data_IF_039193243576
#
_entry.id   IF_039193243576
#
_cell.length_a   1.000
_cell.length_b   1.000
_cell.length_c   1.000
_cell.angle_alpha   90.00
_cell.angle_beta   90.00
_cell.angle_gamma   90.00
#
_symmetry.space_group_name_H-M   'P 1'
#
loop_
_entity.id
_entity.type
_entity.pdbx_description
1 polymer ?
#
# COMPACT_ATOMS: atom_id res chain seq x y z
N UNK A 1 -5.70 10.60 -6.31
CA UNK A 1 -5.15 10.51 -5.38
C UNK A 1 -5.65 9.05 -4.70
N UNK A 2 -4.51 8.06 -4.70
CA UNK A 2 -5.13 6.39 -4.14
C UNK A 2 -4.36 5.91 -3.24
N UNK A 3 -3.03 5.57 -3.72
CA UNK A 3 -2.10 4.74 -2.71
C UNK A 3 -1.04 5.69 -1.95
N UNK A 4 -0.52 6.95 -2.57
CA UNK A 4 0.57 7.90 -1.74
C UNK A 4 -0.61 9.00 -1.25
N UNK A 5 -0.86 8.94 0.08
CA UNK A 5 -1.65 9.77 0.63
C UNK A 5 -0.99 10.78 1.40
N UNK A 6 -0.37 11.50 1.04
CA UNK A 6 0.54 12.37 1.65
C UNK A 6 0.96 13.11 0.48
N UNK A 7 1.01 14.61 1.22
CA UNK A 7 1.51 15.81 0.18
C UNK A 7 2.51 16.09 0.20
N UNK A 8 3.66 15.85 1.35
CA UNK A 8 5.09 15.56 1.07
C UNK A 8 5.83 14.48 0.55
N UNK A 9 6.73 14.41 -0.62
CA UNK A 9 7.69 13.86 -1.06
C UNK A 9 6.59 12.67 -1.68
N UNK A 10 6.01 13.32 -2.71
CA UNK A 10 4.80 12.52 -3.45
C UNK A 10 4.84 13.03 -5.24
N UNK A 11 5.70 11.75 -5.75
CA UNK A 11 6.20 12.11 -6.92
C UNK A 11 5.01 12.81 -7.71
N UNK A 12 3.66 11.55 -7.98
CA UNK A 12 2.74 11.85 -8.11
C UNK A 12 1.88 13.55 -8.33
N UNK A 13 1.97 14.03 -6.80
CA UNK A 13 1.63 15.55 -6.73
C UNK A 13 2.36 16.61 -7.29
N UNK A 14 3.73 16.20 -7.19
CA UNK A 14 4.90 16.86 -7.47
C UNK A 14 4.89 17.33 -9.16
N UNK A 15 4.22 15.85 -9.86
CA UNK A 15 4.14 15.61 -11.47
C UNK A 15 2.81 16.62 -11.70
N UNK A 16 1.65 16.60 -10.84
CA UNK A 16 0.38 17.43 -11.17
C UNK A 16 0.50 18.64 -10.99
N UNK A 17 0.90 18.95 -9.79
CA UNK A 17 1.28 20.69 -9.81
C UNK A 17 2.65 21.17 -11.09
N UNK A 18 3.41 20.43 -11.21
CA UNK A 18 4.31 20.93 -12.23
C UNK A 18 3.16 20.66 -13.68
N UNK A 19 2.71 20.10 -14.21
CA UNK A 19 2.08 20.02 -15.58
C UNK A 19 0.80 21.43 -15.30
N UNK A 20 -0.01 21.40 -14.21
CA UNK A 20 -0.58 22.55 -14.25
C UNK A 20 -0.23 23.76 -13.95
N UNK A 21 1.01 24.02 -13.53
CA UNK A 21 2.08 25.15 -14.16
C UNK A 21 2.43 25.81 -14.87
N UNK A 22 2.92 24.32 -15.84
CA UNK A 22 3.13 24.74 -17.35
C UNK A 22 2.34 25.39 -17.74
N UNK A 23 0.99 24.71 -17.74
CA UNK A 23 -0.58 25.00 -18.18
C UNK A 23 -1.17 26.24 -18.13
N UNK A 24 -0.73 26.81 -17.14
CA UNK A 24 -1.00 27.96 -16.83
C UNK A 24 -2.66 27.61 -16.13
N UNK A 25 -2.61 26.33 -15.79
CA UNK A 25 -4.48 25.86 -15.02
C UNK A 25 -4.27 25.63 -13.98
N UNK A 26 -5.57 25.63 -12.83
CA UNK A 26 -5.96 24.98 -11.44
C UNK A 26 -5.21 23.57 -11.59
N UNK A 27 -5.21 22.90 -10.61
CA UNK A 27 -4.68 21.40 -9.52
C UNK A 27 -5.67 21.64 -8.59
N UNK A 28 -6.32 19.83 -8.42
CA UNK A 28 -6.98 19.76 -7.92
C UNK A 28 -7.03 18.00 -7.17
N UNK A 29 -7.18 17.80 -5.83
CA UNK A 29 -6.93 16.61 -5.72
C UNK A 29 -8.31 15.85 -5.07
N UNK A 30 -8.58 14.56 -6.14
CA UNK A 30 -9.85 13.59 -6.20
C UNK A 30 -9.10 12.54 -5.03
N UNK A 31 -10.14 12.08 -4.16
CA UNK A 31 -9.95 10.75 -3.53
C UNK A 31 -11.63 10.77 -3.33
N UNK A 32 -11.62 8.69 -3.83
CA UNK A 32 -12.56 8.40 -3.42
C UNK A 32 -12.72 7.32 -2.58
N UNK A 33 -13.51 7.09 -2.27
CA UNK A 33 -13.87 5.81 -0.81
C UNK A 33 -14.61 5.12 -1.28
N UNK A 34 -13.90 4.05 -1.50
CA UNK A 34 -14.43 2.37 -1.79
C UNK A 34 -15.86 1.86 -0.55
N UNK A 35 -16.52 1.23 -1.14
CA UNK A 35 -17.43 1.19 -0.38
C UNK A 35 -17.04 -0.39 0.34
N UNK A 36 -16.01 -1.39 -0.39
CA UNK A 36 -15.77 -2.28 0.30
C UNK A 36 -14.49 -2.34 -0.21
N UNK A 37 -13.60 -1.89 0.54
CA UNK A 37 -12.10 -1.76 -0.03
C UNK A 37 -11.39 -3.21 0.03
N UNK A 38 -11.20 -4.47 -0.73
CA UNK A 38 -10.50 -5.72 0.13
C UNK A 38 -10.72 -5.91 0.96
N UNK A 39 -12.32 -6.12 1.91
CA UNK A 39 -12.41 -6.61 2.78
C UNK A 39 -11.48 -5.80 4.20
N UNK A 40 -11.23 -4.55 4.04
CA UNK A 40 -10.88 -3.75 5.22
C UNK A 40 -11.70 -3.58 6.56
N UNK A 41 -11.01 -3.42 7.19
CA UNK A 41 -11.63 -3.63 8.82
C UNK A 41 -11.83 -2.30 9.29
N UNK A 42 -12.70 -1.86 10.31
CA UNK A 42 -13.06 -0.70 11.24
C UNK A 42 -11.70 -0.05 11.42
N UNK A 43 -10.67 -0.14 11.94
CA UNK A 43 -9.70 -0.06 12.13
C UNK A 43 -8.51 0.38 11.52
N UNK A 44 -9.37 0.21 10.52
CA UNK A 44 -7.80 0.24 9.08
C UNK A 44 -8.55 1.48 7.88
N UNK A 45 -9.84 1.43 7.82
CA UNK A 45 -10.71 2.25 7.41
C UNK A 45 -10.68 3.61 8.33
N UNK A 46 -10.61 3.67 9.80
CA UNK A 46 -11.28 4.39 10.66
C UNK A 46 -9.13 5.23 10.58
N UNK A 47 -8.34 4.74 10.68
CA UNK A 47 -6.98 5.13 10.58
C UNK A 47 -6.47 6.27 9.22
N UNK A 48 -7.29 5.73 8.00
CA UNK A 48 -7.23 5.91 6.88
C UNK A 48 -7.92 7.42 6.77
N UNK A 49 -9.08 7.63 7.25
CA UNK A 49 -9.82 8.42 7.24
C UNK A 49 -9.57 9.57 8.09
N UNK A 50 -8.60 9.26 9.50
CA UNK A 50 -8.02 10.17 10.14
C UNK A 50 -6.83 10.59 9.36
N UNK A 51 -5.94 10.32 8.84
CA UNK A 51 -4.67 10.46 8.06
C UNK A 51 -5.31 11.52 6.54
N UNK A 52 -6.39 11.22 6.01
CA UNK A 52 -6.95 12.12 5.04
C UNK A 52 -7.27 13.08 5.40
N UNK A 53 -7.91 13.27 7.16
CA UNK A 53 -8.33 14.97 7.46
C UNK A 53 -7.51 15.46 7.94
N UNK A 54 -5.89 14.82 8.26
CA UNK A 54 -4.65 15.72 8.49
C UNK A 54 -4.08 16.12 7.07
N UNK A 55 -4.46 15.22 6.28
CA UNK A 55 -3.85 15.45 4.95
C UNK A 55 -4.33 17.21 4.18
N UNK A 56 -6.12 17.34 4.37
CA UNK A 56 -6.72 18.28 3.72
C UNK A 56 -6.35 19.31 4.42
N UNK A 57 -6.05 19.52 5.54
CA UNK A 57 -5.39 20.83 6.23
C UNK A 57 -3.81 21.06 5.98
N UNK A 58 -3.46 20.34 5.61
CA UNK A 58 -2.20 20.73 5.13
C UNK A 58 -1.96 20.80 3.77
N UNK A 59 -3.11 20.59 2.89
CA UNK A 59 -3.57 20.87 1.26
C UNK A 59 -4.24 22.05 0.96
N UNK A 60 -4.93 22.90 2.39
CA UNK A 60 -5.40 24.24 2.83
C UNK A 60 -4.27 25.07 2.58
N UNK A 61 -3.00 24.75 3.43
CA UNK A 61 -2.13 26.09 3.40
C UNK A 61 -1.45 25.64 2.03
N UNK A 62 -1.47 24.68 1.09
CA UNK A 62 -0.78 24.41 -0.15
C UNK A 62 -1.95 25.33 -0.96
N UNK A 63 -2.92 25.42 -0.56
CA UNK A 63 -4.18 26.00 -1.75
C UNK A 63 -3.93 25.08 -2.83
N UNK A 64 -4.20 23.66 -2.43
CA UNK A 64 -4.78 22.66 -3.53
C UNK A 64 -6.01 22.01 -2.85
N UNK A 65 -7.28 22.19 -3.47
CA UNK A 65 -8.33 21.49 -3.60
C UNK A 65 -8.47 20.34 -2.89
N UNK A 66 -9.41 19.50 -1.84
CA UNK A 66 -9.30 17.95 -1.74
C UNK A 66 -10.35 17.92 -2.03
N UNK A 67 -10.88 17.01 -2.44
CA UNK A 67 -12.28 16.54 -3.00
C UNK A 67 -12.31 15.20 -2.57
N UNK A 68 -13.41 14.94 -1.77
CA UNK A 68 -13.28 13.66 -1.27
C UNK A 68 -14.79 12.78 -1.69
N UNK A 69 -14.48 11.94 -2.45
CA UNK A 69 -15.96 11.14 -2.93
C UNK A 69 -16.33 10.25 -2.00
N UNK A 70 -17.53 9.33 -2.18
CA UNK A 70 -18.22 7.80 -1.87
C UNK A 70 -18.83 7.54 -2.85
N UNK A 71 -18.36 6.13 -3.20
CA UNK A 71 -18.99 4.91 -4.54
C UNK A 71 -17.87 4.69 -5.39
N UNK A 72 -18.55 4.50 -6.57
CA UNK A 72 -17.75 3.73 -7.44
C UNK A 72 -17.14 4.46 -8.21
N UNK A 73 -15.50 4.24 -8.05
CA UNK A 73 -14.62 5.22 -8.83
C UNK A 73 -14.79 5.46 -10.02
N UNK A 74 -15.58 4.50 -10.64
CA UNK A 74 -15.24 4.01 -11.95
C UNK A 74 -16.40 5.08 -12.39
N UNK A 75 -17.28 5.76 -11.72
CA UNK A 75 -18.38 6.39 -11.98
C UNK A 75 -17.81 8.02 -11.61
N UNK A 76 -17.73 8.10 -9.68
CA UNK A 76 -17.38 9.84 -9.12
C UNK A 76 -16.32 10.10 -10.21
N UNK A 77 -15.22 9.37 -10.49
CA UNK A 77 -13.77 10.47 -10.94
C UNK A 77 -14.40 10.87 -12.44
N UNK A 78 -14.61 9.89 -13.69
CA UNK A 78 -15.10 10.55 -14.63
C UNK A 78 -16.16 11.50 -14.56
N UNK A 79 -17.33 11.53 -13.74
CA UNK A 79 -18.16 12.37 -13.69
C UNK A 79 -17.55 13.87 -13.15
N UNK A 80 -17.02 13.82 -12.37
CA UNK A 80 -15.81 15.14 -11.71
C UNK A 80 -14.89 15.65 -12.84
N UNK A 81 -14.08 14.91 -13.47
CA UNK A 81 -13.32 15.39 -14.43
C UNK A 81 -14.26 15.97 -15.72
N UNK A 82 -15.39 15.50 -15.91
CA UNK A 82 -16.26 16.20 -16.75
C UNK A 82 -17.02 17.29 -16.48
N UNK A 83 -17.41 17.36 -14.94
CA UNK A 83 -18.05 18.60 -14.59
C UNK A 83 -16.80 20.17 -14.66
N UNK A 84 -15.55 19.45 -14.15
CA UNK A 84 -14.29 20.57 -13.78
C UNK A 84 -13.80 20.81 -15.16
N UNK A 85 -13.96 20.12 -16.20
CA UNK A 85 -13.13 19.98 -17.76
C UNK A 85 -12.08 20.08 -17.28
N UNK A 86 -11.49 19.25 -16.54
CA UNK A 86 -10.40 18.67 -16.67
C UNK A 86 -9.23 18.40 -17.94
N UNK A 87 -7.96 18.25 -17.98
CA UNK A 87 -7.45 18.55 -19.20
C UNK A 87 -6.67 17.05 -18.94
N UNK A 88 -6.58 16.94 -17.88
CA UNK A 88 -5.31 16.04 -17.46
C UNK A 88 -5.49 15.28 -15.77
N UNK A 89 -5.67 13.82 -16.13
CA UNK A 89 -5.77 13.34 -15.00
C UNK A 89 -4.27 12.35 -14.71
N UNK A 90 -3.76 12.81 -13.46
CA UNK A 90 -2.48 12.33 -12.61
C UNK A 90 -3.09 11.25 -11.70
N UNK A 91 -2.38 9.99 -11.55
CA UNK A 91 -2.43 9.15 -10.77
C UNK A 91 -1.32 8.22 -9.96
N UNK A 92 -1.43 8.57 -8.90
CA UNK A 92 -0.68 7.19 -8.21
C UNK A 92 -0.71 5.88 -8.74
N UNK A 93 0.32 5.20 -8.57
CA UNK A 93 0.85 3.64 -9.16
C UNK A 93 0.53 3.04 -8.06
N UNK A 94 -0.61 1.50 -8.29
CA UNK A 94 -0.75 0.78 -7.72
C UNK A 94 -0.45 -0.95 -8.15
N UNK A 95 0.28 -1.84 -8.33
CA UNK A 95 0.17 -3.25 -8.91
C UNK A 95 -0.79 -3.71 -8.84
N UNK A 96 -1.79 -3.97 -7.28
CA UNK A 96 -2.92 -4.89 -7.10
C UNK A 96 -4.04 -4.97 -8.53
N UNK A 97 -4.02 -5.90 -9.18
CA UNK A 97 -5.38 -6.53 -9.79
C UNK A 97 -6.41 -4.94 -9.40
N UNK A 98 -7.13 -5.32 -8.80
CA UNK A 98 -8.62 -4.62 -8.86
C UNK A 98 -8.57 -2.87 -8.56
N UNK A 99 -7.33 -2.78 -8.45
CA UNK A 99 -6.76 -1.32 -8.80
C UNK A 99 -6.54 -0.69 -9.68
N UNK A 100 -6.19 -2.06 -10.58
CA UNK A 100 -5.59 -1.49 -12.16
C UNK A 100 -6.79 -1.39 -13.21
N UNK A 101 -7.52 -2.67 -12.83
CA UNK A 101 -8.86 -2.99 -13.44
C UNK A 101 -9.84 -1.02 -12.99
N UNK A 102 -9.98 -0.74 -11.71
CA UNK A 102 -10.50 0.39 -11.94
C UNK A 102 -10.31 1.24 -12.34
N UNK A 103 -9.07 1.46 -12.53
CA UNK A 103 -8.04 2.47 -13.35
C UNK A 103 -8.55 2.64 -15.14
N UNK A 104 -8.30 0.94 -15.34
CA UNK A 104 -8.42 1.12 -16.73
C UNK A 104 -9.89 1.26 -17.35
N UNK A 105 -11.05 1.01 -16.53
CA UNK A 105 -12.32 1.34 -16.44
C UNK A 105 -12.90 2.71 -15.96
N UNK A 106 -11.93 3.37 -15.41
CA UNK A 106 -12.13 4.86 -15.13
C UNK A 106 -11.31 5.47 -16.90
N UNK A 107 -10.11 5.02 -17.46
CA UNK A 107 -9.57 5.18 -18.73
C UNK A 107 -10.62 5.37 -20.16
N UNK A 108 -11.71 4.68 -20.04
CA UNK A 108 -12.45 3.90 -21.11
C UNK A 108 -13.48 5.01 -21.16
N UNK A 109 -13.53 5.48 -19.57
CA UNK A 109 -15.08 6.39 -19.72
C UNK A 109 -14.68 7.98 -20.00
N UNK A 110 -13.43 8.27 -19.94
CA UNK A 110 -12.89 9.50 -20.53
C UNK A 110 -13.13 10.30 -21.98
N UNK A 111 -13.36 11.12 -22.06
CA UNK A 111 -13.47 11.71 -23.44
C UNK A 111 -11.67 11.65 -24.01
N UNK A 112 -11.90 11.99 -25.08
CA UNK A 112 -10.47 11.63 -26.13
C UNK A 112 -9.18 12.91 -25.24
N UNK A 113 -10.31 14.41 -24.66
CA UNK A 113 -9.95 15.33 -24.30
C UNK A 113 -8.88 15.46 -23.03
N UNK A 114 -9.39 14.47 -22.57
CA UNK A 114 -8.47 13.74 -20.77
C UNK A 114 -7.41 13.46 -21.22
N UNK A 115 -6.29 13.85 -21.06
CA UNK A 115 -4.50 13.12 -21.17
C UNK A 115 -4.48 12.32 -19.79
N UNK A 116 -3.83 11.14 -19.37
CA UNK A 116 -3.81 10.42 -18.49
C UNK A 116 -2.20 9.84 -18.19
N UNK A 117 -2.12 10.60 -17.25
CA UNK A 117 -0.47 10.70 -16.54
C UNK A 117 -0.18 9.18 -15.23
N UNK A 118 0.02 8.45 -15.37
CA UNK A 118 0.28 7.50 -13.88
C UNK A 118 2.31 7.89 -13.51
N UNK A 119 1.99 7.84 -12.45
CA UNK A 119 3.29 8.03 -11.97
C UNK A 119 3.30 7.10 -10.92
N UNK A 120 4.56 6.27 -10.92
CA UNK A 120 5.06 5.31 -9.23
C UNK A 120 5.85 6.44 -8.70
N UNK A 121 4.96 6.85 -7.12
CA UNK A 121 5.20 7.65 -6.74
C UNK A 121 5.37 6.20 -5.06
N UNK A 122 5.19 5.81 -4.97
CA UNK A 122 5.81 4.77 -4.49
C UNK A 122 7.05 3.61 -4.01
N UNK A 123 7.53 3.57 -5.49
CA UNK A 123 8.80 3.09 -5.38
C UNK A 123 9.91 3.91 -5.51
N UNK A 124 10.58 3.81 -5.26
CA UNK A 124 12.58 4.93 -5.61
C UNK A 124 12.76 4.97 -7.31
N UNK A 125 12.45 3.33 -7.83
CA UNK A 125 12.33 2.82 -9.13
C UNK A 125 11.06 2.85 -9.79
N UNK A 126 10.82 3.48 -10.65
CA UNK A 126 9.49 2.96 -11.21
C UNK A 126 9.58 1.53 -11.35
N UNK A 127 8.48 1.03 -11.06
CA UNK A 127 8.33 -0.71 -11.34
C UNK A 127 8.49 -1.00 -12.73
N UNK A 128 8.24 -0.74 -13.67
CA UNK A 128 8.18 -0.91 -14.95
C UNK A 128 10.08 -0.55 -15.44
N UNK A 129 10.51 0.36 -14.57
CA UNK A 129 11.87 0.57 -15.52
C UNK A 129 13.08 -0.22 -14.54
N UNK A 130 12.28 -0.56 -12.96
CA UNK A 130 13.03 -1.35 -12.56
C UNK A 130 13.42 -2.73 -12.88
N UNK A 131 12.76 -3.79 -13.55
CA UNK A 131 13.07 -4.54 -14.11
C UNK A 131 11.73 -4.83 -15.50
N UNK A 132 12.05 -5.12 -16.70
CA UNK A 132 10.87 -5.43 -17.82
C UNK A 132 10.43 -6.70 -17.22
N UNK A 133 10.58 -7.39 -16.24
CA UNK A 133 9.95 -8.86 -15.95
C UNK A 133 9.21 -9.65 -14.58
N UNK A 134 8.67 -9.88 -14.47
CA UNK A 134 9.22 -10.81 -12.96
C UNK A 134 10.30 -11.60 -12.76
N UNK A 135 10.79 -11.30 -11.48
CA UNK A 135 12.11 -10.72 -10.76
C UNK A 135 12.12 -12.66 -9.92
N UNK A 136 13.11 -13.36 -10.45
CA UNK A 136 12.72 -14.79 -9.26
C UNK A 136 12.92 -14.30 -7.93
N UNK A 137 14.21 -13.35 -7.48
CA UNK A 137 14.22 -13.50 -6.02
C UNK A 137 15.06 -11.79 -5.33
N UNK A 138 15.16 -11.55 -4.35
CA UNK A 138 15.70 -10.27 -4.23
C UNK A 138 17.47 -10.36 -4.88
N UNK A 139 17.82 -11.55 -4.99
CA UNK A 139 19.01 -11.39 -5.64
C UNK A 139 19.09 -10.98 -6.84
N UNK A 140 18.17 -11.27 -7.77
CA UNK A 140 18.22 -10.93 -9.15
C UNK A 140 17.38 -9.30 -9.14
N UNK A 141 16.54 -8.71 -8.39
CA UNK A 141 16.23 -7.33 -8.97
C UNK A 141 17.16 -6.49 -8.07
N UNK A 142 17.95 -6.77 -7.12
CA UNK A 142 18.67 -5.76 -6.47
C UNK A 142 19.71 -5.41 -7.44
N UNK A 143 20.69 -6.03 -7.95
CA UNK A 143 21.30 -6.05 -9.10
C UNK A 143 21.40 -4.70 -10.35
N UNK A 144 19.38 -4.40 -10.71
CA UNK A 144 18.98 -3.66 -11.69
C UNK A 144 18.51 -2.78 -10.65
N UNK A 145 18.00 -2.60 -9.49
CA UNK A 145 17.35 -1.45 -8.68
C UNK A 145 18.70 -0.41 -8.23
N UNK A 146 19.97 -1.17 -8.18
CA UNK A 146 21.14 -0.75 -7.45
C UNK A 146 21.92 0.52 -8.52
N UNK A 147 21.47 -0.08 -9.76
CA UNK A 147 22.23 0.28 -11.01
C UNK A 147 21.94 1.85 -11.32
N UNK A 148 20.21 1.89 -10.93
CA UNK A 148 19.47 2.75 -11.16
C UNK A 148 19.20 3.82 -9.48
N UNK A 149 19.40 3.70 -9.00
CA UNK A 149 19.66 4.26 -7.74
C UNK A 149 20.60 5.59 -7.64
N UNK A 150 21.78 6.09 -8.14
CA UNK A 150 22.19 6.71 -8.41
C UNK A 150 21.27 7.89 -9.19
N UNK A 151 20.66 7.44 -10.24
CA UNK A 151 19.48 8.77 -10.60
C UNK A 151 18.15 8.85 -10.24
N UNK A 152 17.81 7.22 -9.38
CA UNK A 152 16.45 8.00 -9.00
C UNK A 152 16.23 8.11 -7.17
N UNK A 153 17.49 7.58 -6.52
CA UNK A 153 17.46 8.21 -5.08
C UNK A 153 18.15 9.53 -4.92
N UNK A 154 16.73 10.35 -5.52
CA UNK A 154 17.37 12.11 -5.66
C UNK A 154 16.52 12.75 -4.29
N UNK A 155 16.45 13.53 -4.19
CA UNK A 155 15.91 14.07 -2.99
C UNK A 155 14.70 15.46 -4.17
N UNK A 156 13.68 15.42 -3.18
CA UNK A 156 12.48 16.33 -3.90
C UNK A 156 12.70 17.33 -4.19
N UNK A 157 11.65 17.71 -5.03
CA UNK A 157 12.17 19.20 -5.35
C UNK A 157 10.68 19.89 -4.18
N UNK A 158 10.84 20.91 -3.73
CA UNK A 158 10.19 22.04 -2.87
C UNK A 158 8.48 21.58 -3.57
N UNK A 159 7.36 21.55 -3.18
CA UNK A 159 6.46 21.61 -4.12
C UNK A 159 5.90 23.30 -3.49
N UNK A 160 6.09 23.84 -4.84
CA UNK A 160 5.51 25.51 -4.86
C UNK A 160 3.56 24.97 -4.89
N UNK A 161 3.65 26.24 -4.35
CA UNK A 161 1.68 26.71 -4.65
C UNK A 161 1.38 26.65 -6.15
N UNK A 162 0.48 25.90 -6.36
CA UNK A 162 0.22 26.10 -7.91
C UNK A 162 -0.02 27.65 -8.47
N UNK A 163 0.45 28.01 -9.19
CA UNK A 163 0.55 29.34 -10.03
C UNK A 163 -1.02 29.89 -10.25
N UNK A 164 -1.95 29.40 -10.73
CA UNK A 164 -3.59 29.09 -11.00
C UNK A 164 -4.59 29.08 -9.85
N UNK A 165 -5.12 29.79 -9.06
CA UNK A 165 -5.78 29.39 -8.03
C UNK A 165 -6.92 28.63 -8.35
N UNK A 166 -7.52 27.58 -7.79
CA UNK A 166 -9.13 26.98 -7.76
C UNK A 166 -10.02 27.94 -7.67
N UNK A 167 -10.70 28.65 -8.88
CA UNK A 167 -12.04 29.21 -8.53
C UNK A 167 -13.09 28.67 -7.74
N UNK A 168 -13.30 28.65 -6.45
CA UNK A 168 -13.80 28.68 -4.90
C UNK A 168 -14.73 27.34 -5.32
N UNK A 169 -15.43 26.52 -4.92
CA UNK A 169 -16.02 26.20 -3.31
C UNK A 169 -15.53 26.25 -1.95
N UNK A 170 -15.84 26.57 -0.81
CA UNK A 170 -15.06 26.20 0.54
C UNK A 170 -16.32 25.10 0.74
N UNK A 171 -14.91 23.60 0.25
CA UNK A 171 -16.15 22.63 -0.24
C UNK A 171 -15.60 22.24 1.97
N UNK A 172 -16.17 22.25 2.64
CA UNK A 172 -16.76 21.91 4.02
C UNK A 172 -17.17 20.23 3.75
N UNK A 173 -15.78 19.81 3.93
CA UNK A 173 -15.96 18.30 4.36
C UNK A 173 -16.99 17.71 5.42
N UNK A 174 -17.89 17.17 5.26
CA UNK A 174 -17.71 16.65 6.82
C UNK A 174 -17.78 15.62 7.30
N UNK A 175 -16.81 15.48 7.67
CA UNK A 175 -16.09 14.20 8.42
C UNK A 175 -16.53 13.85 9.45
N UNK A 176 -17.39 14.69 9.74
CA UNK A 176 -17.90 14.06 11.29
C UNK A 176 -18.95 12.88 10.53
N UNK A 177 -20.07 13.61 9.83
CA UNK A 177 -21.24 13.23 9.52
C UNK A 177 -20.58 11.77 8.11
N UNK A 178 -19.82 12.09 7.42
CA UNK A 178 -19.81 11.59 6.29
C UNK A 178 -18.51 10.26 6.99
N UNK A 179 -17.55 10.59 7.98
CA UNK A 179 -16.86 9.25 8.62
C UNK A 179 -17.42 8.39 9.47
N UNK A 180 -18.49 9.03 10.19
CA UNK A 180 -19.52 7.81 10.71
C UNK A 180 -20.34 7.04 9.89
N UNK A 181 -21.23 7.40 8.93
CA UNK A 181 -22.13 7.24 7.59
C UNK A 181 -20.93 5.95 7.11
N UNK A 182 -19.95 5.93 6.30
CA UNK A 182 -18.83 5.39 6.19
C UNK A 182 -18.34 4.14 6.58
N UNK A 183 -18.18 4.42 8.16
CA UNK A 183 -17.89 3.52 9.11
C UNK A 183 -18.80 2.46 9.64
N UNK A 184 -20.26 2.98 9.49
CA UNK A 184 -21.87 2.31 9.92
C UNK A 184 -21.89 1.32 8.59
N UNK A 185 -21.96 1.48 7.46
CA UNK A 185 -21.81 0.95 5.98
C UNK A 185 -20.95 0.69 5.82
N UNK A 186 -19.86 0.11 6.49
CA UNK A 186 -18.17 -0.80 6.23
C UNK A 186 -18.69 -1.77 7.36
N UNK A 187 -19.72 -1.98 8.73
CA UNK A 187 -20.05 -2.58 9.78
C UNK A 187 -19.03 -2.33 10.97
N UNK A 188 -18.86 -0.85 10.84
CA UNK A 188 -18.43 -0.53 12.33
C UNK A 188 -19.49 0.17 13.22
N UNK A 189 -19.61 -0.92 14.29
CA UNK A 189 -20.07 0.10 15.39
C UNK A 189 -18.92 0.58 16.70
N UNK A 190 -19.24 2.25 16.20
CA UNK A 190 -18.28 2.57 17.46
C UNK A 190 -18.71 2.57 19.07
N UNK A 191 -19.19 1.69 19.48
CA UNK A 191 -20.28 1.72 20.86
C UNK A 191 -18.33 1.66 21.63
N UNK A 192 -17.28 2.02 21.30
CA UNK A 192 -16.04 1.90 21.93
C UNK A 192 -14.86 2.93 21.90
N UNK A 193 -14.83 3.61 22.76
CA UNK A 193 -13.89 4.71 22.82
C UNK A 193 -13.05 4.22 22.72
N UNK A 194 -12.14 4.11 21.78
CA UNK A 194 -10.79 4.26 21.10
C UNK A 194 -9.83 5.40 21.99
N UNK A 195 -9.67 5.91 23.26
CA UNK A 195 -8.78 6.73 23.77
C UNK A 195 -7.68 6.10 23.97
N UNK A 196 -6.87 6.08 23.52
CA UNK A 196 -5.01 6.05 23.54
C UNK A 196 -4.91 6.32 22.79
N UNK A 197 -3.63 8.04 22.77
CA UNK A 197 -3.21 8.67 22.06
C UNK A 197 -1.96 8.01 22.13
N UNK A 198 -1.20 6.82 21.82
CA UNK A 198 0.51 6.55 21.33
C UNK A 198 0.57 6.20 19.81
N UNK A 199 1.36 6.89 19.14
CA UNK A 199 1.55 6.89 18.31
C UNK A 199 1.58 5.46 17.89
N UNK A 200 1.02 4.95 17.34
CA UNK A 200 0.73 3.38 16.86
C UNK A 200 1.47 3.22 15.52
N UNK A 201 2.98 2.69 15.30
CA UNK A 201 3.21 2.33 14.34
C UNK A 201 3.13 0.96 14.14
N UNK A 202 2.04 0.47 14.73
CA UNK A 202 1.28 -0.77 14.02
C UNK A 202 0.22 -0.72 12.71
N UNK A 203 0.30 0.33 12.05
CA UNK A 203 -0.44 0.11 11.06
C UNK A 203 0.86 0.26 9.56
N UNK A 204 1.82 -0.40 9.38
CA UNK A 204 3.11 -0.26 8.74
C UNK A 204 2.16 -0.10 7.05
N UNK A 205 1.02 -0.71 6.99
CA UNK A 205 0.77 -0.60 5.30
C UNK A 205 0.04 0.56 5.24
N UNK A 206 -0.68 1.89 6.21
CA UNK A 206 -0.89 2.76 6.36
C UNK A 206 -0.12 4.05 6.44
N UNK A 207 1.26 3.25 7.37
CA UNK A 207 2.09 4.25 7.61
C UNK A 207 3.46 4.29 6.02
N UNK A 208 2.94 3.60 5.79
CA UNK A 208 3.87 3.87 4.09
C UNK A 208 2.64 4.55 3.40
N UNK A 209 1.46 4.73 3.13
CA UNK A 209 0.96 5.67 2.46
C UNK A 209 1.34 7.08 2.65
N UNK A 210 1.28 7.46 3.88
CA UNK A 210 1.80 8.72 4.83
C UNK A 210 3.15 9.04 4.88
N UNK A 211 4.32 8.14 4.73
CA UNK A 211 5.66 8.78 4.40
C UNK A 211 6.08 8.19 3.19
N UNK A 212 7.07 8.66 2.17
CA UNK A 212 7.75 8.04 1.18
C UNK A 212 8.90 7.28 1.92
N UNK A 213 9.18 6.28 1.05
CA UNK A 213 9.72 5.39 1.25
C UNK A 213 11.39 6.35 0.70
N UNK A 214 11.32 6.71 -0.30
CA UNK A 214 12.40 7.64 -0.78
C UNK A 214 12.96 8.57 -0.06
N UNK A 215 11.67 8.99 0.98
CA UNK A 215 12.44 10.19 2.18
C UNK A 215 12.73 9.35 3.14
N UNK A 216 12.26 8.29 3.63
CA UNK A 216 13.07 6.97 4.65
C UNK A 216 14.70 6.66 3.92
N UNK A 217 14.98 6.46 2.37
CA UNK A 217 16.18 6.02 2.26
C UNK A 217 17.09 6.98 1.98
N UNK A 218 16.90 8.06 1.93
CA UNK A 218 17.57 9.38 1.78
C UNK A 218 18.45 9.71 3.47
N UNK A 219 16.93 9.55 4.33
CA UNK A 219 17.71 9.61 5.67
C UNK A 219 18.21 8.68 6.14
N UNK A 220 17.85 7.28 5.79
CA UNK A 220 19.07 6.10 6.20
C UNK A 220 20.44 6.29 5.66
N UNK A 221 20.27 6.65 4.59
CA UNK A 221 21.33 7.16 3.99
C UNK A 221 22.66 7.98 4.83
N UNK A 222 21.96 8.64 4.99
CA UNK A 222 22.81 9.95 6.22
C UNK A 222 23.36 9.78 7.30
N UNK A 223 22.35 8.45 7.57
CA UNK A 223 23.26 7.42 9.00
C UNK A 223 24.11 6.34 8.51
N UNK A 224 24.19 6.48 7.43
CA UNK A 224 25.05 5.28 6.76
C UNK A 224 26.72 5.08 7.76
N UNK A 225 27.22 6.27 7.49
CA UNK A 225 28.40 6.74 8.18
C UNK A 225 29.16 6.31 9.91
N UNK A 226 27.73 5.94 10.48
CA UNK A 226 27.95 5.63 12.02
C UNK A 226 27.10 4.34 12.45
N UNK A 227 26.35 3.71 11.12
CA UNK A 227 25.29 2.34 11.76
C UNK A 227 25.29 1.61 10.36
N UNK A 228 26.71 1.63 9.67
CA UNK A 228 26.33 1.49 8.13
C UNK A 228 25.95 -0.27 8.34
N UNK A 229 25.93 -1.41 8.99
CA UNK A 229 25.82 -2.51 8.69
C UNK A 229 23.94 -2.38 9.32
N UNK A 230 23.61 -1.71 10.21
CA UNK A 230 22.27 -1.63 10.36
C UNK A 230 21.34 -0.32 9.10
N UNK A 231 22.26 0.77 8.70
CA UNK A 231 21.39 1.21 7.36
C UNK A 231 21.64 0.26 6.20
N UNK A 232 22.48 -0.62 5.90
CA UNK A 232 22.43 -1.62 4.80
C UNK A 232 21.18 -2.85 4.77
N UNK A 233 21.20 -3.17 5.97
CA UNK A 233 20.34 -3.94 6.23
C UNK A 233 18.76 -3.46 6.39
N UNK A 234 18.94 -2.74 6.84
CA UNK A 234 17.50 -1.55 6.43
C UNK A 234 17.07 -1.23 5.17
N UNK A 235 18.03 -0.14 4.54
CA UNK A 235 17.61 -0.61 2.78
C UNK A 235 17.57 -1.88 1.93
N UNK A 236 18.02 -2.74 2.25
CA UNK A 236 17.79 -3.90 1.76
C UNK A 236 16.57 -4.08 2.12
N UNK A 237 15.97 -4.30 3.13
CA UNK A 237 14.32 -4.76 3.59
C UNK A 237 13.68 -3.27 2.56
N UNK A 238 14.03 -2.28 2.89
CA UNK A 238 13.13 -0.88 2.32
C UNK A 238 13.02 -0.91 1.26
N UNK A 239 14.03 -1.20 0.25
CA UNK A 239 13.85 -0.79 -1.29
C UNK A 239 13.90 -2.45 -2.06
N UNK A 240 15.15 -2.93 -1.67
CA UNK A 240 14.98 -4.34 -2.71
C UNK A 240 13.98 -5.39 -2.54
N UNK A 241 13.76 -5.74 -1.23
CA UNK A 241 12.38 -6.64 -1.14
C UNK A 241 10.95 -6.17 -0.57
N UNK A 242 10.91 -4.66 -0.24
CA UNK A 242 9.51 -4.06 -1.05
C UNK A 242 9.41 -3.99 -2.35
N UNK A 243 10.07 -3.65 -3.14
CA UNK A 243 10.12 -3.37 -4.48
C UNK A 243 10.08 -4.77 -5.26
N UNK A 244 10.67 -5.56 -4.70
CA UNK A 244 10.23 -6.90 -5.17
C UNK A 244 8.76 -7.68 -5.21
N UNK A 245 8.32 -7.19 -4.13
CA UNK A 245 6.82 -7.41 -3.89
C UNK A 245 5.73 -6.95 -4.54
N UNK A 246 6.14 -5.61 -5.00
CA UNK A 246 5.57 -4.58 -6.35
C UNK A 246 5.61 -5.12 -7.45
N UNK A 247 7.35 -5.66 -7.85
CA UNK A 247 7.38 -6.43 -9.04
C UNK A 247 7.06 -8.01 -9.20
N UNK A 248 6.37 -8.64 -8.09
CA UNK A 248 5.91 -9.77 -7.65
C UNK A 248 4.53 -9.44 -8.48
N UNK A 249 3.65 -8.34 -7.88
CA UNK A 249 2.46 -8.23 -7.73
C UNK A 249 1.93 -7.15 -9.33
N UNK A 250 3.05 -6.75 -10.15
CA UNK A 250 2.88 -5.88 -11.34
C UNK A 250 2.75 -7.34 -12.36
N UNK A 251 4.03 -8.35 -12.40
CA UNK A 251 3.83 -8.39 -13.37
C UNK A 251 3.31 -10.34 -13.31
N UNK A 252 3.02 -11.01 -11.90
CA UNK A 252 2.40 -12.12 -11.79
C UNK A 252 0.77 -11.62 -11.68
N UNK A 253 -0.16 -12.22 -12.73
CA UNK A 253 -1.53 -11.88 -12.35
C UNK A 253 -2.09 -12.53 -11.58
N UNK A 254 -1.72 -13.97 -11.07
CA UNK A 254 -2.35 -14.76 -10.01
C UNK A 254 -1.20 -15.00 -8.69
N UNK A 255 -0.94 -13.10 -8.49
CA UNK A 255 -0.08 -12.78 -7.17
C UNK A 255 -0.58 -13.75 -5.63
N UNK A 256 -2.21 -13.50 -5.52
CA UNK A 256 -2.62 -14.24 -4.83
C UNK A 256 -3.47 -15.45 -4.59
N UNK A 257 -2.73 -16.09 -5.76
CA UNK A 257 -3.05 -17.66 -5.83
C UNK A 257 -2.08 -18.79 -5.57
N UNK A 258 -2.07 -20.07 -5.33
CA UNK A 258 -0.50 -21.24 -5.71
C UNK A 258 -0.19 -20.73 -6.58
N UNK A 259 -1.28 -20.74 -8.10
CA UNK A 259 -0.63 -20.86 -9.34
C UNK A 259 0.53 -19.38 -10.03
N UNK A 260 0.06 -18.60 -8.93
CA UNK A 260 1.33 -17.07 -8.86
C UNK A 260 2.72 -17.71 -8.12
N UNK A 261 2.95 -19.02 -7.96
CA UNK A 261 4.17 -19.08 -7.48
C UNK A 261 4.89 -19.77 -8.08
N UNK A 262 6.20 -20.21 -8.32
CA UNK A 262 7.11 -20.76 -8.97
C UNK A 262 6.92 -22.10 -9.08
N UNK A 263 7.27 -22.70 -10.14
CA UNK A 263 6.69 -24.00 -10.57
C UNK A 263 7.26 -25.22 -9.62
N UNK A 264 8.58 -25.18 -9.45
CA UNK A 264 8.98 -25.79 -8.33
C UNK A 264 8.52 -25.44 -7.29
N UNK A 265 8.17 -24.98 -6.34
CA UNK A 265 7.42 -24.61 -5.57
C UNK A 265 5.78 -25.26 -5.60
N UNK A 266 5.18 -25.28 -6.75
CA UNK A 266 3.71 -25.73 -6.69
C UNK A 266 4.06 -27.25 -7.15
N UNK A 267 5.23 -28.19 -7.37
CA UNK A 267 5.62 -29.39 -7.29
C UNK A 267 5.33 -29.86 -5.94
N UNK A 268 6.82 -29.42 -5.36
CA UNK A 268 6.76 -29.90 -4.55
C UNK A 268 5.33 -29.39 -3.19
N UNK A 269 4.97 -28.70 -3.34
CA UNK A 269 3.30 -28.74 -2.34
C UNK A 269 2.18 -29.63 -3.06
N UNK A 270 2.57 -30.02 -3.90
CA UNK A 270 1.59 -31.15 -4.88
C UNK A 270 2.10 -32.57 -4.21
N UNK A 271 3.11 -32.84 -4.19
CA UNK A 271 3.80 -34.20 -3.94
C UNK A 271 3.48 -34.09 -2.44
N UNK A 272 3.56 -33.37 -1.70
CA UNK A 272 3.24 -33.43 -0.11
C UNK A 272 1.62 -33.23 -0.09
N UNK A 273 0.51 -33.42 -0.97
CA UNK A 273 -0.84 -32.66 -0.32
C UNK A 273 -1.26 -34.05 0.17
N UNK A 274 -0.91 -35.35 0.32
CA UNK A 274 -1.50 -36.48 1.13
C UNK A 274 -0.61 -36.58 2.38
N UNK A 275 0.39 -35.60 2.71
CA UNK A 275 1.23 -36.49 3.91
C UNK A 275 0.29 -36.11 4.97
N UNK A 276 0.26 -36.91 6.23
CA UNK A 276 -0.70 -36.97 7.39
C UNK A 276 -0.23 -35.18 8.26
N UNK A 277 -0.95 -34.52 8.54
CA UNK A 277 -0.88 -33.29 9.22
C UNK A 277 -0.82 -33.80 10.58
N UNK A 278 0.09 -33.31 11.27
CA UNK A 278 -0.12 -33.35 13.39
C UNK A 278 -1.07 -32.71 13.37
N UNK A 279 -1.53 -31.38 13.10
CA UNK A 279 -2.52 -30.89 13.98
C UNK A 279 -3.32 -30.12 12.08
N UNK A 280 -4.99 -30.23 12.61
CA UNK A 280 -5.52 -29.30 11.57
C UNK A 280 -6.45 -28.47 12.38
N UNK A 281 -6.33 -27.05 12.36
CA UNK A 281 -6.92 -26.20 12.66
C UNK A 281 -7.84 -25.13 11.74
N UNK A 282 -9.37 -25.29 12.41
CA UNK A 282 -10.28 -24.60 11.60
C UNK A 282 -9.79 -22.78 11.36
N UNK A 283 -10.11 -22.11 10.77
CA UNK A 283 -10.00 -20.56 10.25
C UNK A 283 -10.04 -19.59 11.53
N UNK A 284 -11.28 -20.05 12.45
CA UNK A 284 -11.94 -19.54 13.92
C UNK A 284 -10.68 -19.88 14.86
N UNK A 285 -9.91 -21.17 14.81
CA UNK A 285 -9.85 -21.85 15.56
C UNK A 285 -7.92 -20.54 15.44
N UNK A 286 -7.32 -20.23 14.64
CA UNK A 286 -6.32 -19.85 13.86
C UNK A 286 -6.56 -18.03 14.50
N UNK A 287 -7.55 -17.74 14.10
CA UNK A 287 -8.41 -16.67 14.42
C UNK A 287 -8.27 -15.88 15.82
N UNK A 288 -8.38 -16.83 16.82
CA UNK A 288 -8.29 -17.09 18.05
C UNK A 288 -6.83 -17.47 18.92
N UNK A 289 -5.78 -17.13 18.34
CA UNK A 289 -4.54 -18.24 18.36
C UNK A 289 -5.27 -19.13 19.16
N UNK A 290 -5.70 -20.17 18.96
CA UNK A 290 -6.12 -21.47 19.66
C UNK A 290 -5.52 -22.50 19.23
N UNK A 291 -4.17 -23.06 19.30
CA UNK A 291 -3.58 -23.70 18.28
C UNK A 291 -2.96 -24.46 19.90
N UNK A 292 -1.88 -25.84 19.32
CA UNK A 292 -1.55 -26.69 20.25
C UNK A 292 -0.35 -26.35 21.20
N UNK A 293 0.37 -25.65 19.86
CA UNK A 293 1.41 -24.91 20.19
C UNK A 293 1.54 -23.15 21.07
N UNK A 294 1.63 -23.52 22.42
CA UNK A 294 1.35 -21.72 23.12
C UNK A 294 2.44 -21.27 22.58
N UNK A 295 3.75 -21.49 22.28
CA UNK A 295 4.05 -20.35 20.68
C UNK A 295 3.37 -19.47 19.80
N UNK A 296 2.99 -20.53 19.13
CA UNK A 296 2.03 -20.21 18.23
C UNK A 296 0.77 -19.35 18.76
N UNK A 297 0.12 -19.54 19.87
CA UNK A 297 -1.02 -19.38 20.09
C UNK A 297 -0.38 -17.74 21.10
N UNK A 298 0.60 -17.56 21.19
CA UNK A 298 1.36 -16.18 22.13
C UNK A 298 1.32 -15.61 20.87
N UNK A 299 2.12 -15.62 19.72
CA UNK A 299 1.98 -14.90 18.51
C UNK A 299 1.22 -14.93 17.88
N UNK A 300 0.26 -15.36 17.47
CA UNK A 300 -1.18 -15.36 17.24
C UNK A 300 -1.78 -14.19 17.66
N UNK A 301 -2.32 -14.36 18.93
CA UNK A 301 -2.46 -13.66 20.03
C UNK A 301 -1.96 -12.16 20.26
N UNK A 302 -0.51 -11.93 19.88
CA UNK A 302 0.38 -10.86 19.40
C UNK A 302 0.17 -10.35 18.18
N UNK A 303 -0.56 -10.89 17.58
CA UNK A 303 -0.79 -10.46 15.96
C UNK A 303 -2.42 -9.73 15.64
N UNK A 304 -3.01 -10.38 16.38
CA UNK A 304 -4.43 -9.98 16.69
C UNK A 304 -4.49 -8.50 18.03
N UNK A 305 -3.77 -8.85 19.06
CA UNK A 305 -3.53 -7.36 19.99
C UNK A 305 -2.85 -6.46 19.35
N UNK A 306 -1.47 -6.76 18.43
CA UNK A 306 -0.43 -5.51 17.83
C UNK A 306 -0.40 -5.61 16.16
N UNK A 307 -1.24 -5.80 15.58
CA UNK A 307 -0.71 -6.34 14.20
C UNK A 307 1.06 -6.05 13.61
N UNK A 308 1.95 -6.88 14.11
CA UNK A 308 3.12 -6.76 14.35
C UNK A 308 3.65 -8.43 13.49
N UNK A 309 4.56 -8.18 12.32
CA UNK A 309 4.59 -9.59 11.32
C UNK A 309 6.41 -9.43 12.20
N UNK A 310 6.69 -8.79 13.25
CA UNK A 310 8.41 -8.65 13.34
C UNK A 310 8.50 -9.56 15.00
N UNK A 311 9.05 -10.45 14.73
CA UNK A 311 8.95 -11.27 15.80
C UNK A 311 10.92 -11.75 15.88
N UNK A 312 11.37 -11.62 17.46
CA UNK A 312 12.69 -11.49 17.94
C UNK A 312 13.28 -12.92 16.41
N UNK A 313 14.58 -13.51 16.81
CA UNK A 313 14.83 -14.76 15.86
C UNK A 313 14.83 -15.78 16.97
N UNK A 314 14.14 -15.54 18.20
CA UNK A 314 13.99 -16.87 19.12
C UNK A 314 13.08 -17.21 18.94
N UNK A 315 11.38 -16.69 18.83
CA UNK A 315 10.21 -16.69 18.73
C UNK A 315 9.69 -17.60 17.22
N UNK A 316 10.59 -18.97 16.74
CA UNK A 316 10.31 -19.37 15.62
C UNK A 316 9.91 -20.90 15.67
N UNK A 317 9.06 -21.77 16.48
CA UNK A 317 8.57 -22.76 16.19
C UNK A 317 8.47 -23.07 15.05
N UNK A 318 9.50 -24.22 14.32
CA UNK A 318 9.31 -24.09 12.76
C UNK A 318 8.38 -25.39 12.11
N UNK A 319 7.76 -25.73 12.66
CA UNK A 319 7.05 -27.02 11.97
C UNK A 319 5.70 -26.54 11.84
N UNK A 320 4.72 -26.40 12.92
CA UNK A 320 3.16 -26.50 12.99
C UNK A 320 2.38 -25.52 12.01
N UNK A 321 2.89 -24.52 12.09
CA UNK A 321 1.75 -23.34 11.48
C UNK A 321 2.44 -23.00 9.78
N UNK A 322 3.87 -23.83 9.56
CA UNK A 322 4.24 -24.36 8.28
C UNK A 322 3.20 -25.13 7.40
N UNK A 323 2.53 -26.35 8.23
CA UNK A 323 1.42 -26.95 7.62
C UNK A 323 0.37 -26.15 7.52
N UNK A 324 -0.45 -25.68 7.87
CA UNK A 324 -1.40 -24.59 8.32
C UNK A 324 -1.73 -23.89 7.06
N UNK A 325 -0.12 -22.91 6.78
CA UNK A 325 -0.56 -21.58 5.59
C UNK A 325 0.22 -22.82 4.46
N UNK A 326 0.84 -23.83 4.46
CA UNK A 326 0.50 -24.64 3.31
C UNK A 326 -0.54 -25.32 2.98
N UNK A 327 -1.48 -25.37 3.76
CA UNK A 327 -2.49 -26.12 3.63
C UNK A 327 -3.49 -24.82 2.87
N UNK A 328 -3.15 -23.55 3.20
CA UNK A 328 -4.11 -22.32 3.27
C UNK A 328 -4.08 -21.88 1.99
N UNK A 329 -2.54 -22.48 1.48
CA UNK A 329 -1.39 -21.93 0.59
C UNK A 329 -2.37 -22.92 -0.90
N UNK A 330 -2.29 -24.05 -0.24
CA UNK A 330 -2.92 -25.26 -1.68
C UNK A 330 -4.36 -24.45 -1.78
N UNK A 331 -5.08 -24.83 -0.64
CA UNK A 331 -6.56 -24.67 -1.16
C UNK A 331 -6.98 -23.42 -1.13
N UNK A 332 -7.03 -22.20 -0.79
CA UNK A 332 -7.19 -20.77 -0.94
C UNK A 332 -6.43 -20.15 -1.59
N UNK A 333 -4.99 -19.90 -1.95
CA UNK A 333 -3.77 -19.50 -2.64
C UNK A 333 -3.59 -18.31 -1.96
N UNK A 334 -3.89 -18.25 -0.41
CA UNK A 334 -3.17 -17.11 0.45
C UNK A 334 -2.43 -17.58 1.44
N UNK A 335 -1.34 -16.75 1.20
CA UNK A 335 -0.25 -17.23 2.28
C UNK A 335 -0.68 -16.10 3.20
N UNK A 336 -0.78 -16.40 4.56
CA UNK A 336 -0.17 -15.11 6.18
C UNK A 336 0.92 -15.56 5.84
N UNK A 337 1.54 -14.13 6.22
CA UNK A 337 2.93 -13.52 6.22
C UNK A 337 3.88 -14.14 7.25
N UNK A 338 3.59 -15.47 7.60
CA UNK A 338 4.30 -16.19 8.60
C UNK A 338 6.01 -16.75 8.19
N UNK A 339 6.27 -16.38 7.30
CA UNK A 339 7.69 -16.61 6.34
C UNK A 339 8.57 -15.65 6.47
N UNK A 340 9.38 -16.19 7.29
CA UNK A 340 11.05 -15.77 7.22
C UNK A 340 11.84 -16.93 7.61
N UNK A 341 12.14 -17.33 6.28
CA UNK A 341 13.58 -18.32 6.03
C UNK A 341 14.50 -17.30 6.96
N UNK A 342 14.77 -18.36 8.45
CA UNK A 342 16.29 -17.84 8.51
C UNK A 342 17.03 -19.04 8.20
N UNK A 343 17.54 -18.60 7.07
CA UNK A 343 18.81 -18.78 6.75
C UNK A 343 20.25 -19.06 7.63
N UNK A 344 20.59 -19.88 8.35
CA UNK A 344 21.88 -20.50 8.84
C UNK A 344 23.24 -20.21 8.32
#
# INVERSE_FOLDING_TARGET
>A
MFRDQRLKDNWALIHAVDQANKANVPVAIAFNLFDKFLGAKPRQLGFMLKGLRQLQKSLEDAQIPFFLFQGVAEETIPKFLGECKASLLVTDFSPLRPIRKCKEEICKRLSDSVTIHEVDAHNIVPIWVASVKLEYSAKTIRGKINKLLPEYLIDFPTLLPPNKKWDAMNLLIDWDGMGLVYLKSNGVNLGRNCSNGSIDWKQRWFLDKKISAQRCALEARGLRKLYAQAVDTFLEELIVRRELADNFCYYQPNYDTIQGAWEWARKTLMDHVADKREHIYMTEKLEKAQTADPYDSARDSFLFSSMRLHFPPYFYPKFQLWNASQLEMVHYGKMHGFMRQVTS
#
